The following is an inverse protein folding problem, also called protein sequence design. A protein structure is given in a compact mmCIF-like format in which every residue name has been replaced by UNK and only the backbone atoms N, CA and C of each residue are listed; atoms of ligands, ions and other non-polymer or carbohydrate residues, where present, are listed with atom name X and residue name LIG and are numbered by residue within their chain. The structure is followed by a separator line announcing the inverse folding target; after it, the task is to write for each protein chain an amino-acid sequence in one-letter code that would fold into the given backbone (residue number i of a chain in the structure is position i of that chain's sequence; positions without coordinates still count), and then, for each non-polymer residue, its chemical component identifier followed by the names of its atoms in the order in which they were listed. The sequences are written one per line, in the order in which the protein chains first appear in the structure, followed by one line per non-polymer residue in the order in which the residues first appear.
data_IF_173521033087
#
_entry.id   IF_173521033087
#
_cell.length_a   1.000
_cell.length_b   1.000
_cell.length_c   1.000
_cell.angle_alpha   90.00
_cell.angle_beta   90.00
_cell.angle_gamma   90.00
#
_symmetry.space_group_name_H-M   'P 1'
#
loop_
_entity.id
_entity.type
_entity.pdbx_description
1 polymer ?
#
# COMPACT_ATOMS: atom_id res chain seq x y z
N UNK A 1 38.65 -10.69 46.26
CA UNK A 1 39.12 -11.08 44.95
C UNK A 1 37.52 -12.13 44.11
N UNK A 2 37.16 -10.93 43.54
CA UNK A 2 37.43 -10.22 42.00
C UNK A 2 36.86 -10.32 41.23
N UNK A 3 35.09 -10.80 40.62
CA UNK A 3 34.80 -11.12 39.59
C UNK A 3 35.13 -9.87 38.78
N UNK A 4 36.33 -10.16 38.02
CA UNK A 4 36.54 -9.33 36.90
C UNK A 4 36.91 -10.13 35.22
N UNK A 5 36.34 -11.45 35.32
CA UNK A 5 37.23 -12.07 34.41
C UNK A 5 36.12 -12.98 33.10
N UNK A 6 34.32 -12.77 33.64
CA UNK A 6 33.78 -12.90 32.61
C UNK A 6 32.90 -12.33 31.28
N UNK A 7 33.03 -11.49 31.76
CA UNK A 7 32.86 -10.34 30.90
C UNK A 7 33.48 -9.72 29.50
N UNK A 8 35.18 -10.25 29.55
CA UNK A 8 35.78 -9.84 28.87
C UNK A 8 35.66 -10.86 27.36
N UNK A 9 35.28 -11.83 27.86
CA UNK A 9 34.70 -13.36 26.60
C UNK A 9 34.22 -13.00 25.40
N UNK A 10 32.77 -12.54 25.48
CA UNK A 10 31.91 -12.23 25.21
C UNK A 10 32.11 -11.57 23.60
N UNK A 11 33.14 -10.97 23.56
CA UNK A 11 33.64 -9.59 22.60
C UNK A 11 34.92 -9.80 21.99
N UNK A 12 35.35 -11.24 21.57
CA UNK A 12 36.46 -11.12 20.65
C UNK A 12 36.24 -11.35 19.67
N UNK A 13 35.36 -10.35 19.05
CA UNK A 13 35.35 -10.14 17.61
C UNK A 13 36.20 -10.46 16.86
N UNK A 14 36.24 -11.16 15.39
CA UNK A 14 37.46 -11.79 15.08
C UNK A 14 38.32 -10.22 14.13
N UNK A 15 37.69 -9.20 14.71
CA UNK A 15 37.96 -7.86 13.70
C UNK A 15 38.95 -7.20 14.24
N UNK A 16 39.77 -6.29 13.57
CA UNK A 16 40.67 -5.18 14.00
C UNK A 16 39.43 -4.10 14.73
N UNK A 17 39.85 -3.07 16.06
CA UNK A 17 39.49 -2.54 16.47
C UNK A 17 38.58 -1.23 15.68
N UNK A 18 39.25 -1.38 14.32
CA UNK A 18 39.30 -0.09 13.54
C UNK A 18 37.69 -0.87 13.06
N UNK A 19 37.76 -1.72 12.43
CA UNK A 19 36.59 -2.67 11.98
C UNK A 19 35.44 -2.63 12.83
N UNK A 20 35.67 -3.24 14.14
CA UNK A 20 34.74 -3.10 15.31
C UNK A 20 34.23 -2.02 15.44
N UNK A 21 34.68 -0.38 15.40
CA UNK A 21 34.69 0.81 15.78
C UNK A 21 33.41 0.84 14.39
N UNK A 22 33.44 0.66 13.06
CA UNK A 22 33.01 0.63 11.58
C UNK A 22 31.69 -0.08 11.78
N UNK A 23 31.82 -1.05 12.05
CA UNK A 23 30.32 -1.71 12.08
C UNK A 23 29.30 -1.16 13.41
N UNK A 24 30.04 -0.82 14.56
CA UNK A 24 29.52 0.10 15.81
C UNK A 24 28.78 1.03 14.97
N UNK A 25 29.25 1.93 14.35
CA UNK A 25 28.68 3.12 13.85
C UNK A 25 27.97 2.42 13.17
N UNK A 26 28.27 1.98 12.18
CA UNK A 26 26.94 1.34 10.52
C UNK A 26 25.81 0.59 11.78
N UNK A 27 25.67 0.35 12.63
CA UNK A 27 24.68 -0.22 13.53
C UNK A 27 24.34 0.47 14.29
N UNK A 28 24.36 1.83 14.85
CA UNK A 28 23.89 3.13 15.29
C UNK A 28 23.09 3.62 13.83
N UNK A 29 23.95 3.96 13.50
CA UNK A 29 23.49 4.68 11.45
C UNK A 29 21.69 4.11 11.36
N UNK A 30 22.00 2.69 11.15
CA UNK A 30 21.06 1.99 10.89
C UNK A 30 19.49 2.18 11.92
N UNK A 31 19.98 2.33 13.36
CA UNK A 31 18.51 2.55 13.94
C UNK A 31 18.57 0.93 14.58
N UNK A 32 18.03 0.90 15.87
CA UNK A 32 18.05 -0.32 16.66
C UNK A 32 17.58 -1.43 15.62
N UNK A 33 18.53 -2.72 15.34
CA UNK A 33 18.74 -3.58 14.31
C UNK A 33 18.08 -3.07 12.88
N UNK A 34 17.78 -1.37 12.49
CA UNK A 34 17.36 -1.47 10.83
C UNK A 34 16.43 -2.11 10.21
N UNK A 35 15.45 -3.34 10.85
CA UNK A 35 15.37 -4.45 9.91
C UNK A 35 13.83 -3.67 8.59
N UNK A 36 13.07 -3.00 9.16
CA UNK A 36 12.17 -2.65 8.93
C UNK A 36 12.48 -1.63 7.35
N UNK A 37 14.11 -0.90 7.21
CA UNK A 37 14.42 -0.43 6.15
C UNK A 37 14.93 -1.40 5.29
N UNK A 38 15.60 -2.35 6.50
CA UNK A 38 16.87 -3.62 5.30
C UNK A 38 15.41 -4.88 4.63
N UNK A 39 14.15 -4.51 5.40
CA UNK A 39 12.96 -5.71 4.62
C UNK A 39 12.87 -4.74 2.78
N UNK A 40 13.03 -3.43 3.62
CA UNK A 40 12.14 -2.35 2.77
C UNK A 40 12.88 -3.07 1.15
N UNK A 41 14.83 -2.91 1.53
CA UNK A 41 15.53 -2.99 0.45
C UNK A 41 15.41 -4.46 -0.03
N UNK A 42 15.11 -5.44 0.66
CA UNK A 42 14.74 -6.92 -0.04
C UNK A 42 13.46 -7.04 -1.34
N UNK A 43 12.46 -6.18 -0.87
CA UNK A 43 11.31 -6.07 -1.50
C UNK A 43 11.43 -5.08 -2.83
N UNK A 44 12.87 -4.10 -2.85
CA UNK A 44 12.86 -3.22 -3.88
C UNK A 44 13.86 -3.70 -5.12
N UNK A 45 13.97 -5.38 -4.66
CA UNK A 45 14.42 -5.90 -5.78
C UNK A 45 16.37 -5.41 -6.53
N UNK A 46 16.53 -4.92 -5.10
CA UNK A 46 18.00 -3.76 -5.37
C UNK A 46 19.04 -5.22 -4.93
N UNK A 47 19.81 -5.74 -5.86
CA UNK A 47 20.70 -6.97 -5.88
C UNK A 47 21.55 -6.26 -4.24
N UNK A 48 21.30 -6.87 -3.24
CA UNK A 48 22.16 -6.34 -2.34
C UNK A 48 23.87 -6.45 -1.94
N UNK A 49 24.18 -4.96 -2.23
CA UNK A 49 25.01 -4.41 -1.98
C UNK A 49 26.20 -4.86 -0.80
N UNK A 50 27.24 -4.46 -0.39
CA UNK A 50 27.89 -4.76 0.81
C UNK A 50 27.34 -3.94 1.88
N UNK A 51 27.59 -4.50 3.34
CA UNK A 51 27.20 -4.18 4.38
C UNK A 51 27.57 -2.49 4.28
N UNK A 52 28.22 -1.84 3.97
CA UNK A 52 28.25 -0.44 4.23
C UNK A 52 27.02 -0.03 2.99
N UNK A 53 27.53 -0.28 1.53
CA UNK A 53 26.60 0.00 0.55
C UNK A 53 25.21 -0.21 0.96
N UNK A 54 24.97 -1.03 1.89
CA UNK A 54 23.09 -1.32 2.27
C UNK A 54 22.90 -0.37 3.32
N UNK A 55 24.02 -0.23 4.12
CA UNK A 55 24.11 0.93 4.80
C UNK A 55 23.55 2.21 5.02
N UNK A 56 24.84 2.73 3.44
CA UNK A 56 24.27 4.32 3.28
C UNK A 56 22.62 4.12 2.57
N UNK A 57 22.15 3.02 1.87
CA UNK A 57 21.20 3.54 1.67
C UNK A 57 19.54 3.16 2.13
N UNK A 58 20.10 2.51 3.28
CA UNK A 58 18.91 2.90 4.44
C UNK A 58 18.73 4.15 5.17
N UNK A 59 20.10 4.73 5.21
CA UNK A 59 20.27 5.91 6.01
C UNK A 59 19.66 6.88 5.01
N UNK A 60 19.17 6.71 3.80
CA UNK A 60 19.08 8.16 2.69
C UNK A 60 17.25 7.30 2.58
N UNK A 61 16.78 5.93 2.85
CA UNK A 61 15.31 6.00 2.74
C UNK A 61 15.34 6.25 4.00
N UNK A 62 16.00 6.36 5.38
CA UNK A 62 15.37 6.68 6.25
C UNK A 62 14.96 8.28 6.49
N UNK A 63 15.58 9.28 5.62
CA UNK A 63 15.64 10.31 5.40
C UNK A 63 14.48 11.18 4.89
N UNK A 64 14.20 10.16 3.19
CA UNK A 64 13.36 10.11 2.55
C UNK A 64 11.93 10.20 3.37
N UNK A 65 11.99 8.59 3.78
CA UNK A 65 10.36 8.10 4.47
C UNK A 65 10.67 7.47 5.76
N UNK A 66 10.53 8.42 7.03
CA UNK A 66 10.06 8.18 7.75
C UNK A 66 9.55 7.19 8.54
N UNK A 67 10.05 6.22 9.61
CA UNK A 67 9.87 4.82 9.43
C UNK A 67 7.69 4.93 10.25
N UNK A 68 7.30 6.18 10.72
CA UNK A 68 6.46 6.30 11.01
C UNK A 68 5.41 6.11 9.98
N UNK A 69 5.77 6.48 8.83
CA UNK A 69 4.80 6.45 7.48
C UNK A 69 4.85 5.74 7.03
N UNK A 70 6.24 4.99 6.94
CA UNK A 70 6.30 3.33 6.30
C UNK A 70 5.50 2.45 7.15
N UNK A 71 5.38 2.68 8.51
CA UNK A 71 4.26 1.96 9.30
C UNK A 71 3.13 1.97 9.09
N UNK A 72 2.29 3.29 8.98
CA UNK A 72 1.65 4.34 8.41
C UNK A 72 0.69 3.41 7.20
N UNK A 73 1.87 3.55 5.77
CA UNK A 73 1.60 2.49 4.92
C UNK A 73 1.12 1.12 4.88
N UNK A 74 2.27 0.58 5.68
CA UNK A 74 2.13 -0.95 5.68
C UNK A 74 0.87 -1.16 6.31
N UNK A 75 0.01 -0.59 7.55
CA UNK A 75 -0.71 -0.69 8.18
C UNK A 75 -1.96 -0.81 7.58
N UNK A 76 -2.51 0.61 6.52
CA UNK A 76 -3.04 0.28 5.07
C UNK A 76 -3.30 -0.56 4.28
N UNK A 77 -2.25 -0.77 3.79
CA UNK A 77 -2.26 -1.78 2.83
C UNK A 77 -2.32 -3.05 3.37
N UNK A 78 -2.12 -3.46 5.15
CA UNK A 78 -2.23 -4.96 5.60
C UNK A 78 -4.15 -4.69 5.73
N UNK A 79 -4.48 -3.43 6.08
CA UNK A 79 -5.76 -3.30 6.36
C UNK A 79 -6.80 -3.83 5.32
N UNK A 80 -6.14 -3.18 4.30
CA UNK A 80 -6.62 -3.49 2.55
C UNK A 80 -6.72 -5.14 2.70
N UNK A 81 -5.73 -5.55 2.53
CA UNK A 81 -5.46 -6.97 1.93
C UNK A 81 -6.52 -8.11 2.98
N UNK A 82 -6.67 -7.64 4.47
CA UNK A 82 -7.41 -8.01 5.22
C UNK A 82 -8.63 -8.13 5.28
N UNK A 83 -9.50 -6.81 4.77
CA UNK A 83 -10.72 -6.45 4.19
C UNK A 83 -10.79 -7.61 3.14
N UNK A 84 -10.26 -8.13 2.05
CA UNK A 84 -10.77 -8.79 0.69
C UNK A 84 -10.81 -10.50 1.48
N UNK A 85 -9.26 -10.77 1.97
CA UNK A 85 -9.83 -12.00 2.89
C UNK A 85 -11.05 -12.08 3.75
N UNK A 86 -11.81 -11.41 4.29
CA UNK A 86 -12.64 -11.66 5.08
C UNK A 86 -13.74 -11.45 3.96
N UNK A 87 -13.56 -10.82 3.07
CA UNK A 87 -14.93 -10.70 1.77
C UNK A 87 -14.83 -11.97 0.96
N UNK A 88 -13.35 -12.89 0.77
CA UNK A 88 -13.38 -13.80 0.28
C UNK A 88 -14.24 -14.95 1.17
N UNK A 89 -13.36 -15.12 2.38
CA UNK A 89 -14.27 -16.21 3.62
C UNK A 89 -15.70 -15.87 3.62
N UNK A 90 -16.04 -14.79 3.68
CA UNK A 90 -17.53 -14.24 3.57
C UNK A 90 -18.05 -15.00 2.13
N UNK A 91 -17.71 -14.97 1.20
CA UNK A 91 -18.41 -15.76 -0.09
C UNK A 91 -18.04 -17.17 0.06
N UNK A 92 -17.10 -17.25 0.35
CA UNK A 92 -16.81 -18.66 0.51
C UNK A 92 -18.04 -19.69 1.64
N UNK A 93 -18.21 -18.75 2.41
CA UNK A 93 -19.56 -19.76 3.57
C UNK A 93 -21.17 -19.42 2.69
N UNK A 94 -20.83 -18.81 1.90
CA UNK A 94 -22.00 -18.82 0.90
C UNK A 94 -22.56 -20.57 0.41
N UNK A 95 -23.98 -20.43 0.36
CA UNK A 95 -24.40 -21.52 -0.66
C UNK A 95 -24.49 -21.73 -2.08
N UNK A 96 -24.05 -22.73 -2.62
CA UNK A 96 -24.36 -22.52 -3.87
C UNK A 96 -25.41 -22.59 -4.68
N UNK A 97 -26.55 -22.42 -4.29
CA UNK A 97 -27.76 -21.28 -4.74
C UNK A 97 -27.77 -19.97 -4.66
N UNK A 98 -27.32 -19.75 -3.47
CA UNK A 98 -26.92 -17.99 -3.34
C UNK A 98 -25.46 -17.58 -4.15
N UNK A 99 -23.98 -18.47 -4.71
CA UNK A 99 -23.48 -17.76 -5.23
C UNK A 99 -24.39 -17.79 -6.95
N UNK A 100 -24.41 -18.94 -7.48
CA UNK A 100 -25.42 -18.54 -8.83
C UNK A 100 -26.17 -17.60 -8.95
N UNK A 101 -27.00 -17.17 -8.08
CA UNK A 101 -28.55 -16.42 -8.10
C UNK A 101 -27.84 -15.13 -7.86
N UNK A 102 -26.49 -14.66 -7.46
CA UNK A 102 -25.26 -13.46 -7.24
C UNK A 102 -24.73 -13.48 -8.41
N UNK A 103 -24.22 -14.39 -8.97
CA UNK A 103 -23.84 -14.50 -10.11
C UNK A 103 -24.61 -14.43 -11.58
N UNK A 104 -25.77 -14.49 -11.44
CA UNK A 104 -26.88 -14.18 -12.79
C UNK A 104 -27.40 -12.78 -12.17
N UNK A 105 -27.32 -12.54 -11.11
CA UNK A 105 -27.77 -11.16 -11.20
C UNK A 105 -26.64 -10.06 -11.37
N UNK A 106 -25.12 -10.41 -11.10
CA UNK A 106 -24.63 -9.75 -11.82
C UNK A 106 -24.27 -9.89 -13.38
N UNK A 107 -24.62 -10.41 -13.76
CA UNK A 107 -24.71 -10.86 -15.45
C UNK A 107 -25.57 -10.06 -15.79
N UNK A 108 -26.79 -9.90 -15.16
CA UNK A 108 -28.11 -9.27 -15.78
C UNK A 108 -28.20 -7.98 -15.15
N UNK A 109 -26.74 -7.67 -14.89
CA UNK A 109 -26.77 -6.10 -14.49
C UNK A 109 -27.94 -5.52 -13.34
N UNK A 110 -28.40 -6.31 -12.63
CA UNK A 110 -28.89 -6.05 -11.46
C UNK A 110 -28.79 -5.64 -10.16
N UNK A 111 -27.14 -5.92 -9.76
CA UNK A 111 -26.45 -6.06 -8.91
C UNK A 111 -25.46 -4.14 -8.65
N UNK A 112 -26.68 -3.66 -8.85
CA UNK A 112 -26.54 -2.04 -9.05
C UNK A 112 -26.21 -1.36 -7.37
N UNK A 113 -25.40 -0.69 -7.21
CA UNK A 113 -24.81 0.03 -5.58
C UNK A 113 -25.74 1.16 -5.68
N UNK A 114 -25.68 1.84 -4.87
CA UNK A 114 -26.05 3.29 -4.42
C UNK A 114 -25.48 4.68 -5.65
N UNK A 115 -24.09 4.35 -6.20
CA UNK A 115 -23.39 4.70 -7.42
C UNK A 115 -23.55 4.28 -8.63
N UNK A 116 -23.52 5.26 -9.12
CA UNK A 116 -24.02 4.89 -10.98
C UNK A 116 -22.44 4.02 -10.98
N UNK A 117 -22.62 3.36 -12.45
CA UNK A 117 -22.01 2.32 -13.08
C UNK A 117 -20.89 1.24 -12.18
N UNK A 118 -20.97 1.26 -10.44
CA UNK A 118 -20.59 0.59 -9.22
C UNK A 118 -21.48 -0.81 -9.19
N UNK A 119 -21.05 -1.61 -9.60
CA UNK A 119 -21.96 -3.44 -9.00
C UNK A 119 -21.49 -3.46 -7.56
N UNK A 120 -22.56 -3.83 -7.16
CA UNK A 120 -22.77 -4.17 -5.42
C UNK A 120 -22.86 -5.51 -5.47
N UNK A 121 -22.52 -6.24 -4.57
CA UNK A 121 -22.10 -7.64 -3.89
C UNK A 121 -23.60 -8.05 -3.22
N UNK A 122 -23.96 -7.21 -2.54
CA UNK A 122 -24.90 -6.90 -1.24
C UNK A 122 -25.98 -6.35 -1.61
N UNK A 123 -26.08 -6.03 -3.04
CA UNK A 123 -27.30 -5.13 -3.33
C UNK A 123 -28.61 -5.49 -2.37
N UNK A 124 -29.58 -4.74 -2.45
CA UNK A 124 -30.53 -4.83 -1.45
C UNK A 124 -30.38 -5.09 0.44
N UNK A 125 -29.30 -5.23 0.29
CA UNK A 125 -29.35 -6.45 2.21
C UNK A 125 -27.53 -5.02 2.45
N UNK A 126 -27.45 -3.71 1.58
CA UNK A 126 -26.44 -2.99 2.37
C UNK A 126 -25.92 -2.77 3.91
N UNK A 127 -25.02 -2.92 4.52
CA UNK A 127 -25.20 -3.01 5.76
C UNK A 127 -24.42 -1.97 6.45
N UNK A 128 -24.01 -1.10 5.40
CA UNK A 128 -23.74 0.54 5.21
C UNK A 128 -24.94 1.30 4.90
N UNK A 129 -25.96 1.60 5.02
CA UNK A 129 -27.70 2.06 4.49
C UNK A 129 -27.21 3.59 3.97
N UNK A 130 -26.36 4.59 5.32
CA UNK A 130 -26.26 5.36 5.01
C UNK A 130 -24.88 6.29 4.36
N UNK A 131 -24.01 5.51 3.49
CA UNK A 131 -22.98 5.87 2.95
C UNK A 131 -22.79 5.64 1.96
N UNK A 132 -22.68 6.95 1.30
CA UNK A 132 -22.15 7.02 -0.44
C UNK A 132 -21.20 6.58 -1.16
N UNK A 133 -20.03 6.30 -0.44
CA UNK A 133 -18.39 6.03 -1.09
C UNK A 133 -19.10 4.26 -1.38
N UNK A 134 -19.87 4.04 -2.15
CA UNK A 134 -19.91 2.55 -2.32
C UNK A 134 -18.76 2.27 -3.91
N UNK A 135 -17.60 3.29 -4.16
CA UNK A 135 -16.59 2.94 -4.70
C UNK A 135 -15.70 2.46 -3.54
N UNK A 136 -15.61 2.97 -2.63
CA UNK A 136 -14.49 2.01 -1.51
C UNK A 136 -15.09 1.22 -0.41
N UNK A 137 -16.38 0.77 -0.83
CA UNK A 137 -16.78 -0.33 -0.25
C UNK A 137 -16.33 -1.62 -0.63
N UNK A 138 -16.33 -2.54 0.60
CA UNK A 138 -15.56 -4.22 0.27
C UNK A 138 -16.09 -4.82 -0.29
N UNK A 139 -17.57 -4.42 -0.67
CA UNK A 139 -18.75 -5.46 -1.63
C UNK A 139 -18.94 -4.55 -2.48
N UNK A 140 -17.90 -3.26 -3.36
CA UNK A 140 -18.50 -2.72 -4.53
C UNK A 140 -17.20 -3.80 -5.53
N UNK A 141 -17.78 -4.16 -6.58
CA UNK A 141 -17.64 -4.76 -8.17
C UNK A 141 -17.41 -3.57 -8.80
N UNK A 142 -16.26 -2.70 -9.17
CA UNK A 142 -15.83 -2.06 -9.62
C UNK A 142 -16.36 -2.50 -11.62
N UNK A 143 -16.99 -1.59 -12.54
CA UNK A 143 -16.51 -1.88 -14.07
C UNK A 143 -16.07 -0.56 -14.25
N UNK A 144 -15.94 -1.19 -15.88
CA UNK A 144 -15.09 -0.18 -16.87
C UNK A 144 -15.63 1.47 -16.70
N UNK A 145 -16.74 1.67 -16.21
CA UNK A 145 -17.30 2.87 -16.26
C UNK A 145 -17.29 3.56 -15.25
N UNK A 146 -17.04 2.54 -13.93
CA UNK A 146 -16.66 3.46 -13.04
C UNK A 146 -15.11 3.50 -12.56
N UNK A 147 -14.01 3.73 -13.61
CA UNK A 147 -13.04 4.06 -13.69
C UNK A 147 -12.46 5.13 -13.75
N UNK A 148 -13.52 5.98 -14.49
CA UNK A 148 -13.45 7.63 -14.34
C UNK A 148 -13.33 8.30 -13.13
N UNK A 149 -14.56 7.78 -12.09
CA UNK A 149 -14.74 7.78 -11.34
C UNK A 149 -14.41 7.95 -10.41
N UNK A 150 -13.56 6.57 -10.24
CA UNK A 150 -12.34 6.34 -9.33
C UNK A 150 -10.93 7.30 -9.35
N UNK A 151 -10.71 7.54 -10.78
CA UNK A 151 -9.45 8.53 -11.39
C UNK A 151 -9.78 9.82 -10.44
N UNK A 152 -11.01 10.15 -10.86
CA UNK A 152 -11.15 11.79 -10.25
C UNK A 152 -11.43 11.42 -8.15
N UNK A 153 -11.78 10.20 -7.69
CA UNK A 153 -11.76 10.44 -6.61
C UNK A 153 -10.46 10.20 -6.06
N UNK A 154 -9.55 9.72 -6.57
CA UNK A 154 -8.29 9.54 -6.17
C UNK A 154 -7.22 10.96 -5.98
N UNK A 155 -7.47 11.54 -7.14
CA UNK A 155 -7.04 12.89 -7.78
C UNK A 155 -7.46 13.46 -6.45
N UNK A 156 -9.01 13.51 -6.22
CA UNK A 156 -9.33 14.17 -5.06
C UNK A 156 -8.44 14.08 -3.67
N UNK A 157 -9.08 12.71 -3.48
CA UNK A 157 -8.08 12.30 -1.98
C UNK A 157 -6.60 12.56 -1.82
N UNK A 158 -5.91 12.92 -3.43
CA UNK A 158 -4.36 12.87 -2.95
C UNK A 158 -4.21 14.32 -3.06
N UNK A 159 -4.86 15.08 -3.66
CA UNK A 159 -5.45 16.99 -2.95
C UNK A 159 -5.51 16.83 -1.43
N UNK A 160 -6.23 16.09 -0.77
CA UNK A 160 -6.84 16.50 0.16
C UNK A 160 -5.29 15.99 1.27
N UNK A 161 -5.00 14.88 0.48
CA UNK A 161 -3.58 14.39 1.15
C UNK A 161 -2.73 15.45 1.52
N UNK A 162 -1.88 16.13 0.50
CA UNK A 162 -1.58 17.23 0.31
C UNK A 162 -1.36 18.29 0.92
N UNK A 163 -2.87 18.39 1.53
CA UNK A 163 -3.39 19.46 2.46
C UNK A 163 -3.59 19.31 3.96
N UNK A 164 -3.88 17.98 4.09
CA UNK A 164 -3.68 17.42 5.74
C UNK A 164 -2.38 17.52 6.37
N UNK A 165 -2.21 18.56 7.20
CA UNK A 165 -1.22 18.59 8.27
C UNK A 165 -0.88 17.20 9.12
N UNK A 166 1.01 17.39 8.71
CA UNK A 166 1.53 15.63 9.08
C UNK A 166 1.14 15.56 10.86
N UNK A 167 0.47 16.36 11.65
CA UNK A 167 0.09 15.98 12.61
C UNK A 167 -0.99 15.53 13.22
N UNK A 168 -2.13 15.49 11.47
CA UNK A 168 -3.23 14.90 11.44
C UNK A 168 -3.04 13.47 11.30
N UNK A 169 -2.41 12.70 12.41
CA UNK A 169 -1.95 11.30 11.96
C UNK A 169 -3.43 10.55 11.67
N UNK A 170 -4.53 10.31 12.34
CA UNK A 170 -5.62 9.59 11.96
C UNK A 170 -6.39 10.22 10.08
N UNK A 171 -6.28 11.38 10.24
CA UNK A 171 -7.05 11.38 8.83
C UNK A 171 -6.19 11.10 7.69
N UNK A 172 -4.86 11.48 8.07
CA UNK A 172 -3.73 11.08 6.70
C UNK A 172 -3.83 9.44 6.88
N UNK A 173 -4.06 8.28 7.69
CA UNK A 173 -4.14 6.82 7.81
C UNK A 173 -5.23 7.21 7.17
N UNK A 174 -6.63 7.22 7.45
CA UNK A 174 -7.43 6.86 6.62
C UNK A 174 -8.12 7.60 5.15
N UNK A 175 -6.80 8.83 5.08
CA UNK A 175 -6.71 9.16 3.29
C UNK A 175 -5.73 7.98 2.59
N UNK A 176 -4.52 7.68 3.15
CA UNK A 176 -3.89 6.42 2.50
C UNK A 176 -4.48 5.38 2.12
N UNK A 177 -5.46 4.56 3.39
CA UNK A 177 -6.27 3.68 3.21
C UNK A 177 -7.16 3.78 1.99
N UNK A 178 -8.25 4.63 1.69
CA UNK A 178 -8.83 5.30 0.39
C UNK A 178 -8.01 5.19 -0.31
N UNK A 179 -7.01 5.82 -1.19
CA UNK A 179 -6.03 6.33 -1.97
C UNK A 179 -5.30 4.73 -1.76
N UNK A 180 -4.60 3.99 -1.46
CA UNK A 180 -4.66 2.65 -1.37
C UNK A 180 -5.80 1.35 -2.25
N UNK A 181 -6.72 1.74 -1.68
CA UNK A 181 -7.86 1.04 -2.19
C UNK A 181 -8.00 1.47 -3.72
N UNK A 182 -7.80 2.71 -4.34
CA UNK A 182 -8.44 3.37 -5.42
C UNK A 182 -7.37 2.15 -6.69
N UNK A 183 -5.96 2.57 -5.65
CA UNK A 183 -4.94 2.22 -6.49
C UNK A 183 -4.96 0.72 -6.70
N UNK A 184 -5.43 -0.01 -5.78
CA UNK A 184 -5.36 -1.39 -6.34
C UNK A 184 -6.51 -1.97 -7.30
N UNK A 185 -7.75 -1.30 -7.30
CA UNK A 185 -8.57 -1.16 -8.47
C UNK A 185 -7.91 -0.73 -9.63
N UNK A 186 -7.24 0.22 -9.73
CA UNK A 186 -6.75 0.80 -11.26
C UNK A 186 -5.80 -0.35 -11.43
N UNK A 187 -4.58 -0.30 -10.66
CA UNK A 187 -3.60 -1.72 -10.75
C UNK A 187 -4.57 -2.86 -11.63
N UNK A 188 -5.37 -3.50 -10.73
CA UNK A 188 -6.07 -4.83 -11.27
C UNK A 188 -7.15 -4.57 -12.45
N UNK A 189 -7.54 -3.54 -13.15
CA UNK A 189 -7.76 -2.68 -14.19
C UNK A 189 -7.06 -2.71 -14.90
N UNK A 190 -5.65 -2.61 -15.31
CA UNK A 190 -4.39 -2.13 -15.82
C UNK A 190 -4.25 -3.91 -16.15
N UNK A 191 -3.82 -4.89 -14.91
CA UNK A 191 -3.38 -6.08 -15.11
C UNK A 191 -4.70 -6.83 -15.95
N UNK A 192 -5.78 -6.54 -16.34
CA UNK A 192 -6.60 -7.40 -17.11
C UNK A 192 -7.00 -6.60 -18.18
N UNK A 193 -6.78 -5.20 -18.51
CA UNK A 193 -7.14 -4.75 -19.46
C UNK A 193 -6.28 -4.00 -20.67
N UNK A 194 -4.71 -3.84 -19.98
CA UNK A 194 -3.88 -3.13 -20.62
C UNK A 194 -4.26 -1.75 -20.45
N UNK A 195 -2.73 -1.09 -20.39
CA UNK A 195 -2.58 0.26 -19.59
C UNK A 195 -3.19 0.86 -20.82
N UNK A 196 -3.36 0.74 -22.28
CA UNK A 196 -3.70 1.31 -23.04
C UNK A 196 -4.88 1.78 -23.27
N UNK A 197 -5.32 0.99 -22.69
CA UNK A 197 -7.32 0.54 -22.74
C UNK A 197 -7.55 1.62 -21.68
N UNK A 198 -6.88 1.17 -20.45
CA UNK A 198 -7.95 2.36 -19.04
C UNK A 198 -6.83 3.64 -18.88
N UNK A 199 -5.85 3.92 -19.94
CA UNK A 199 -6.07 5.85 -19.88
C UNK A 199 -7.03 6.22 -20.65
N UNK A 200 -7.42 5.48 -21.31
CA UNK A 200 -8.41 6.79 -21.73
C UNK A 200 -10.11 6.93 -21.21
N UNK A 201 -9.80 6.29 -19.78
CA UNK A 201 -11.11 6.53 -18.92
C UNK A 201 -10.12 7.49 -17.65
N UNK A 202 -8.60 7.61 -17.47
CA UNK A 202 -7.91 7.88 -16.46
C UNK A 202 -7.04 8.80 -17.05
N UNK A 203 -6.54 10.39 -16.68
CA UNK A 203 -5.42 11.08 -16.64
C UNK A 203 -4.51 10.63 -15.81
N UNK A 204 -3.72 8.97 -16.36
CA UNK A 204 -2.46 9.02 -15.56
C UNK A 204 -1.46 9.63 -15.15
N UNK A 205 -1.03 10.99 -16.22
CA UNK A 205 -0.09 12.09 -16.12
C UNK A 205 -0.11 12.94 -14.93
N UNK A 206 -1.65 13.10 -14.79
CA UNK A 206 -1.75 13.96 -14.18
C UNK A 206 -1.90 13.34 -12.06
N UNK A 207 -2.55 11.94 -12.44
CA UNK A 207 -2.33 11.15 -11.68
C UNK A 207 -0.88 11.26 -10.53
N UNK A 208 -0.07 10.84 -11.84
CA UNK A 208 1.46 10.91 -11.31
C UNK A 208 2.10 12.13 -10.68
N UNK A 209 1.81 13.51 -11.16
CA UNK A 209 2.31 14.17 -11.09
C UNK A 209 2.03 14.69 -9.56
N UNK A 210 0.62 14.31 -9.26
CA UNK A 210 -0.06 14.83 -8.02
C UNK A 210 0.78 13.77 -7.21
N UNK A 211 0.67 12.29 -7.65
CA UNK A 211 1.54 11.71 -6.56
C UNK A 211 2.95 11.92 -6.13
N UNK A 212 3.71 12.54 -7.39
CA UNK A 212 5.04 12.66 -6.79
C UNK A 212 5.39 14.05 -6.44
N UNK A 213 4.47 14.80 -6.66
CA UNK A 213 4.21 16.25 -5.55
C UNK A 213 3.59 16.05 -4.30
N UNK A 214 2.37 15.60 -4.27
CA UNK A 214 1.60 15.37 -2.79
C UNK A 214 2.11 14.13 -1.96
N UNK A 215 2.88 13.04 -2.42
CA UNK A 215 3.39 11.84 -1.85
C UNK A 215 4.39 11.23 -2.50
N UNK A 216 5.25 12.53 -2.40
CA UNK A 216 6.97 11.70 -2.93
C UNK A 216 7.57 10.82 -3.06
N UNK A 217 7.00 9.90 -1.19
CA UNK A 217 7.38 9.01 -0.38
C UNK A 217 6.91 7.63 -0.72
N UNK A 218 5.44 8.03 -1.25
CA UNK A 218 4.77 6.89 -1.91
C UNK A 218 5.04 6.20 -2.86
N UNK A 219 6.01 4.89 -2.84
CA UNK A 219 6.29 4.58 -3.99
C UNK A 219 5.28 3.80 -4.88
N UNK A 220 4.23 3.54 -4.19
CA UNK A 220 3.45 2.76 -4.63
C UNK A 220 2.91 2.80 -6.70
N UNK A 221 3.60 3.97 -6.82
CA UNK A 221 2.42 4.26 -7.92
C UNK A 221 3.55 4.73 -9.20
N UNK A 222 4.78 4.76 -8.68
CA UNK A 222 5.87 4.23 -9.84
C UNK A 222 6.07 3.48 -10.68
N UNK A 223 5.50 1.98 -9.90
CA UNK A 223 5.08 0.60 -10.97
C UNK A 223 4.21 0.78 -12.13
N UNK A 224 2.93 1.87 -11.99
CA UNK A 224 2.06 1.41 -12.99
C UNK A 224 2.89 2.09 -14.54
N UNK A 225 3.76 2.72 -14.21
CA UNK A 225 5.07 2.88 -15.27
C UNK A 225 5.86 1.69 -15.95
N UNK A 226 6.20 0.92 -14.83
CA UNK A 226 6.91 -0.08 -15.19
C UNK A 226 6.33 -1.24 -16.26
N UNK A 227 4.90 -1.45 -16.03
CA UNK A 227 4.45 -2.22 -17.41
C UNK A 227 4.17 -2.14 -18.48
N UNK A 228 4.97 -0.69 -18.94
CA UNK A 228 5.36 -0.63 -19.92
C UNK A 228 6.34 -1.91 -20.76
N UNK A 229 6.81 -3.35 -20.11
CA UNK A 229 6.98 -4.33 -20.70
C UNK A 229 6.52 -5.57 -21.33
#
# INVERSE_FOLDING_TARGET
MGNANITKVYLRSTYNEDESVAMGKQSIDRGFFGWLYDRLLDLADNKRGTFKENTELIVQMKEALPARKVESISGALYGIIKEREMLLNEIYSWQEDEIKEKTELLFSGKLMSRTEDVSCLVSGRCPYPTEDKCMLCRYSIPTTFSLAMAGDELKRLLTEFGRTNEEDVIDRINLTYQIGKLIMVLKEAIDRFGYEYIETYIDYKEINELIKKETPNMIFLEEIQNDRR
#
